data_IF_551996194549
#
_entry.id   IF_551996194549
#
_cell.length_a   1.000
_cell.length_b   1.000
_cell.length_c   1.000
_cell.angle_alpha   90.00
_cell.angle_beta   90.00
_cell.angle_gamma   90.00
#
_symmetry.space_group_name_H-M   'P 1'
#
loop_
_entity.id
_entity.type
_entity.pdbx_description
1 polymer ?
#
# COMPACT_ATOMS: atom_id res chain seq x y z
N UNK A 1 -58.41 -55.90 -31.04
CA UNK A 1 -56.76 -56.06 -30.17
C UNK A 1 -55.99 -54.78 -30.01
N UNK A 2 -56.32 -53.81 -29.74
CA UNK A 2 -55.50 -52.59 -29.85
C UNK A 2 -53.97 -52.76 -28.64
N UNK A 3 -53.19 -52.82 -29.12
CA UNK A 3 -52.18 -52.55 -28.25
C UNK A 3 -51.21 -50.92 -28.42
N UNK A 4 -51.75 -50.06 -27.93
CA UNK A 4 -51.26 -48.66 -27.80
C UNK A 4 -49.70 -48.66 -27.38
N UNK A 5 -48.79 -48.27 -27.71
CA UNK A 5 -47.76 -47.87 -27.21
C UNK A 5 -47.73 -47.03 -26.04
N UNK A 6 -46.65 -46.86 -25.23
CA UNK A 6 -46.47 -45.27 -23.87
C UNK A 6 -45.20 -44.97 -24.59
N UNK A 7 -45.38 -44.50 -25.17
CA UNK A 7 -44.19 -43.28 -25.64
C UNK A 7 -44.29 -42.55 -24.11
N UNK A 8 -43.52 -42.26 -23.38
CA UNK A 8 -42.85 -42.16 -22.08
C UNK A 8 -42.27 -40.24 -22.59
N UNK A 9 -42.87 -39.60 -22.88
CA UNK A 9 -42.51 -38.11 -22.82
C UNK A 9 -41.62 -37.82 -21.80
N UNK A 10 -40.33 -37.95 -21.98
CA UNK A 10 -39.49 -36.97 -20.58
C UNK A 10 -39.54 -35.79 -21.32
N UNK A 11 -40.52 -35.23 -20.71
CA UNK A 11 -40.42 -33.59 -20.94
C UNK A 11 -38.86 -33.34 -20.51
N UNK A 12 -38.15 -32.96 -21.16
CA UNK A 12 -36.56 -32.14 -20.89
C UNK A 12 -36.89 -30.86 -20.43
N UNK A 13 -37.33 -30.21 -19.42
CA UNK A 13 -37.37 -29.01 -19.03
C UNK A 13 -35.72 -28.56 -19.67
N UNK A 14 -36.28 -27.18 -20.12
CA UNK A 14 -35.24 -26.73 -20.72
C UNK A 14 -34.00 -26.13 -19.55
N UNK A 15 -32.80 -26.03 -19.42
CA UNK A 15 -32.28 -25.10 -18.59
C UNK A 15 -32.35 -23.83 -18.51
N UNK A 16 -32.87 -23.47 -17.35
CA UNK A 16 -33.57 -22.10 -16.94
C UNK A 16 -32.23 -21.33 -17.24
N UNK A 17 -32.85 -20.62 -18.12
CA UNK A 17 -32.00 -19.51 -18.69
C UNK A 17 -32.08 -18.42 -17.92
N UNK A 18 -31.09 -17.78 -16.93
CA UNK A 18 -31.32 -16.70 -16.31
C UNK A 18 -31.46 -15.55 -17.21
N UNK A 19 -32.36 -14.43 -17.23
CA UNK A 19 -31.74 -13.32 -17.79
C UNK A 19 -31.31 -12.51 -17.44
N UNK A 20 -30.20 -11.89 -18.36
CA UNK A 20 -28.91 -11.24 -17.20
C UNK A 20 -29.24 -10.30 -16.00
N UNK A 21 -30.48 -9.52 -16.04
CA UNK A 21 -31.39 -8.84 -15.10
C UNK A 21 -30.93 -9.93 -13.52
N UNK A 22 -31.70 -11.12 -13.63
CA UNK A 22 -31.55 -12.13 -12.90
C UNK A 22 -30.35 -12.22 -12.47
N UNK A 23 -29.78 -12.59 -13.36
CA UNK A 23 -28.08 -12.65 -12.91
C UNK A 23 -27.31 -11.74 -12.12
N UNK A 24 -27.82 -10.36 -12.46
CA UNK A 24 -27.15 -9.60 -11.74
C UNK A 24 -28.04 -8.80 -10.44
N UNK A 25 -29.28 -9.28 -10.74
CA UNK A 25 -29.98 -8.93 -9.02
C UNK A 25 -29.58 -10.14 -8.01
N UNK A 26 -29.20 -11.60 -8.76
CA UNK A 26 -28.71 -12.93 -8.22
C UNK A 26 -27.31 -12.40 -7.81
N UNK A 27 -26.22 -12.05 -8.33
CA UNK A 27 -24.64 -11.51 -8.02
C UNK A 27 -24.86 -10.67 -7.09
N UNK A 28 -25.89 -9.69 -6.82
CA UNK A 28 -25.46 -8.75 -6.42
C UNK A 28 -26.48 -8.89 -4.84
N UNK A 29 -27.05 -9.89 -4.89
CA UNK A 29 -27.77 -10.23 -3.28
C UNK A 29 -26.84 -11.51 -2.97
N UNK A 30 -25.84 -12.24 -3.64
CA UNK A 30 -24.95 -13.18 -3.03
C UNK A 30 -23.99 -11.91 -2.18
N UNK A 31 -23.27 -11.19 -3.08
CA UNK A 31 -21.81 -10.38 -3.05
C UNK A 31 -21.92 -9.76 -1.56
N UNK A 32 -23.45 -8.63 -1.60
CA UNK A 32 -23.77 -8.01 -0.37
C UNK A 32 -24.06 -9.01 0.79
N UNK A 33 -24.39 -10.06 0.80
CA UNK A 33 -24.24 -11.05 2.07
C UNK A 33 -22.99 -10.86 2.34
N UNK A 34 -21.77 -10.96 1.58
CA UNK A 34 -20.56 -10.68 2.43
C UNK A 34 -20.15 -9.99 2.55
N UNK A 35 -20.73 -8.64 2.56
CA UNK A 35 -20.30 -7.25 2.97
C UNK A 35 -19.65 -6.23 2.24
N UNK A 36 -19.50 -7.16 0.29
CA UNK A 36 -19.27 -6.20 -0.68
C UNK A 36 -19.92 -5.40 -1.19
N UNK A 37 -19.59 -4.32 -1.55
CA UNK A 37 -20.32 -2.91 -1.95
C UNK A 37 -19.84 -2.55 -3.20
N UNK A 38 -20.49 -2.66 -4.13
CA UNK A 38 -19.76 -3.16 -6.22
C UNK A 38 -21.20 -2.87 -7.26
N UNK A 39 -20.77 -2.85 -8.30
CA UNK A 39 -21.72 -2.72 -9.41
C UNK A 39 -21.52 -4.29 -9.92
N UNK A 40 -22.25 -4.61 -10.20
CA UNK A 40 -22.18 -5.85 -11.69
C UNK A 40 -22.38 -5.85 -12.69
N UNK A 41 -21.80 -6.57 -14.17
CA UNK A 41 -22.21 -6.17 -15.48
C UNK A 41 -21.51 -7.43 -15.94
N UNK A 42 -23.20 -7.52 -16.72
CA UNK A 42 -22.86 -9.19 -18.18
C UNK A 42 -21.76 -8.33 -18.92
N UNK A 43 -20.73 -9.33 -18.98
CA UNK A 43 -19.99 -9.12 -19.99
C UNK A 43 -19.84 -10.23 -21.46
N UNK A 44 -20.60 -11.43 -20.96
CA UNK A 44 -20.68 -12.04 -21.82
C UNK A 44 -21.66 -13.29 -21.21
N UNK A 45 -22.06 -14.34 -22.34
CA UNK A 45 -22.98 -15.37 -21.78
C UNK A 45 -22.40 -16.23 -20.93
N UNK A 46 -23.06 -16.28 -19.48
CA UNK A 46 -22.68 -16.91 -18.18
C UNK A 46 -21.40 -16.08 -17.68
N UNK A 47 -20.99 -14.85 -18.03
CA UNK A 47 -19.34 -14.40 -17.63
C UNK A 47 -19.88 -12.73 -17.19
N UNK A 48 -19.23 -12.27 -15.67
CA UNK A 48 -19.87 -10.86 -15.47
C UNK A 48 -18.58 -10.60 -14.58
N UNK A 49 -19.04 -8.98 -14.69
CA UNK A 49 -17.54 -8.14 -14.27
C UNK A 49 -17.78 -7.37 -12.92
N UNK A 50 -17.12 -7.78 -11.89
CA UNK A 50 -17.74 -7.16 -10.46
C UNK A 50 -16.83 -6.31 -10.27
N UNK A 51 -17.12 -4.81 -9.97
CA UNK A 51 -15.86 -3.97 -9.76
C UNK A 51 -16.76 -3.08 -8.30
N UNK A 52 -15.90 -2.60 -6.91
CA UNK A 52 -16.43 -2.68 -5.83
C UNK A 52 -15.39 -2.56 -4.76
N UNK A 53 -15.65 -2.46 -3.66
CA UNK A 53 -15.25 -2.65 -2.28
C UNK A 53 -15.51 -3.84 -1.21
N UNK A 54 -14.83 -4.30 -1.11
CA UNK A 54 -14.69 -6.09 -0.18
C UNK A 54 -13.79 -5.35 1.16
N UNK A 55 -14.46 -6.39 2.50
CA UNK A 55 -14.12 -5.94 3.77
C UNK A 55 -12.68 -6.65 4.13
N UNK A 56 -12.35 -7.58 3.56
CA UNK A 56 -11.16 -8.45 3.27
C UNK A 56 -10.92 -9.53 2.24
N UNK A 57 -9.49 -9.59 1.70
CA UNK A 57 -9.67 -10.20 0.54
C UNK A 57 -10.40 -11.84 0.53
N UNK A 58 -10.20 -12.03 1.91
CA UNK A 58 -11.11 -13.93 2.28
C UNK A 58 -12.82 -13.89 2.26
N UNK A 59 -13.39 -12.52 2.70
CA UNK A 59 -14.73 -12.38 1.98
C UNK A 59 -14.70 -12.20 0.85
N UNK A 60 -14.53 -11.36 0.40
CA UNK A 60 -14.05 -11.76 -1.51
C UNK A 60 -13.88 -12.81 -2.32
N UNK A 61 -13.02 -13.98 -1.96
CA UNK A 61 -12.62 -15.01 -2.37
C UNK A 61 -13.75 -16.31 -1.59
N UNK A 62 -14.47 -16.24 -0.19
CA UNK A 62 -15.47 -16.92 -0.24
C UNK A 62 -16.52 -16.53 -1.22
N UNK A 63 -16.95 -14.85 -0.98
CA UNK A 63 -18.08 -14.45 -1.78
C UNK A 63 -17.87 -15.14 -3.74
N UNK A 64 -16.78 -14.74 -3.98
CA UNK A 64 -16.65 -15.61 -5.25
C UNK A 64 -16.53 -17.27 -6.13
N UNK A 65 -16.21 -17.83 -4.41
CA UNK A 65 -16.49 -19.31 -4.38
C UNK A 65 -18.07 -19.73 -4.64
N UNK A 66 -18.45 -18.91 -3.71
CA UNK A 66 -20.10 -19.09 -3.43
C UNK A 66 -20.84 -18.44 -5.03
N UNK A 67 -20.45 -17.90 -5.77
CA UNK A 67 -21.04 -17.25 -7.21
C UNK A 67 -20.90 -18.48 -7.66
N UNK A 68 -19.80 -19.20 -8.22
CA UNK A 68 -19.74 -20.12 -8.99
C UNK A 68 -20.46 -21.72 -8.76
N UNK A 69 -21.02 -21.75 -7.73
CA UNK A 69 -21.29 -23.01 -7.25
C UNK A 69 -22.74 -22.91 -6.73
N UNK A 70 -23.05 -21.62 -6.94
CA UNK A 70 -24.86 -21.42 -6.08
C UNK A 70 -25.51 -20.74 -7.48
N UNK A 71 -24.45 -20.40 -8.75
CA UNK A 71 -25.41 -19.67 -9.50
C UNK A 71 -24.79 -20.91 -11.03
N UNK A 72 -26.22 -21.06 -11.28
CA UNK A 72 -26.23 -21.83 -12.78
C UNK A 72 -25.88 -20.94 -14.18
N UNK A 73 -25.26 -21.78 -14.61
CA UNK A 73 -24.53 -20.81 -15.91
C UNK A 73 -23.76 -19.77 -15.60
N UNK A 74 -22.91 -19.37 -14.19
CA UNK A 74 -21.84 -18.69 -14.28
C UNK A 74 -20.52 -19.21 -14.55
N UNK A 75 -20.07 -19.00 -15.67
CA UNK A 75 -18.65 -19.46 -16.12
C UNK A 75 -17.45 -19.18 -15.95
N UNK A 76 -17.84 -17.45 -15.65
CA UNK A 76 -16.36 -16.07 -15.75
C UNK A 76 -16.86 -15.42 -14.59
N UNK A 77 -15.94 -14.97 -13.91
CA UNK A 77 -16.02 -13.53 -13.03
C UNK A 77 -14.49 -13.06 -13.11
N UNK A 78 -14.68 -12.28 -13.82
CA UNK A 78 -14.09 -10.86 -13.69
C UNK A 78 -14.33 -9.98 -11.79
N UNK A 79 -13.05 -10.69 -11.44
CA UNK A 79 -13.02 -9.20 -10.16
C UNK A 79 -12.06 -8.24 -10.01
N UNK A 80 -12.89 -7.33 -10.14
CA UNK A 80 -12.25 -5.60 -9.50
C UNK A 80 -12.46 -5.47 -8.82
N UNK A 81 -13.02 -6.04 -7.38
CA UNK A 81 -13.28 -5.38 -5.79
C UNK A 81 -11.72 -4.80 -5.27
N UNK A 82 -11.98 -4.35 -4.96
CA UNK A 82 -10.32 -3.91 -4.02
C UNK A 82 -10.72 -3.88 -2.67
N UNK A 83 -9.85 -4.39 -1.97
CA UNK A 83 -10.12 -4.28 -0.46
C UNK A 83 -8.96 -3.68 0.59
N UNK A 84 -8.95 -3.34 1.72
CA UNK A 84 -7.69 -2.88 2.88
C UNK A 84 -6.71 -3.67 2.51
N UNK A 85 -6.77 -4.96 2.56
CA UNK A 85 -5.68 -6.02 2.71
C UNK A 85 -5.14 -6.11 1.23
N UNK A 86 -5.83 -6.39 -0.15
CA UNK A 86 -4.60 -6.20 -1.39
C UNK A 86 -4.08 -4.21 -1.29
N UNK A 87 -4.73 -3.95 -0.22
CA UNK A 87 -4.14 -2.43 -1.05
C UNK A 87 -3.09 -2.43 0.50
N UNK A 88 -3.16 -3.01 1.41
CA UNK A 88 -1.78 -3.41 2.25
C UNK A 88 -0.17 -3.53 1.60
N UNK A 89 -0.54 -4.60 0.61
CA UNK A 89 -0.15 -5.52 -0.14
C UNK A 89 0.78 -5.10 -0.90
N UNK A 90 -0.11 -3.98 -2.01
CA UNK A 90 0.07 -3.07 -2.93
C UNK A 90 0.97 -2.43 -2.20
N UNK A 91 0.98 -1.44 -0.91
CA UNK A 91 2.01 -0.49 -0.51
C UNK A 91 3.11 -1.49 -0.01
N UNK A 92 3.17 -2.40 0.61
CA UNK A 92 4.59 -3.41 0.68
C UNK A 92 5.44 -3.73 -0.36
N UNK A 93 4.70 -3.87 -1.73
CA UNK A 93 5.27 -3.92 -2.92
C UNK A 93 5.90 -2.68 -3.53
N UNK A 94 5.08 -1.43 -3.34
CA UNK A 94 5.48 -0.51 -3.82
C UNK A 94 6.21 0.16 -3.24
N UNK A 95 6.80 -0.06 -2.22
CA UNK A 95 7.79 1.02 -1.16
C UNK A 95 9.24 0.18 -1.39
N UNK A 96 9.91 1.37 -1.16
CA UNK A 96 11.95 0.94 -1.45
C UNK A 96 11.88 0.49 -0.04
N UNK A 97 12.84 -0.76 -0.09
CA UNK A 97 13.55 -1.07 0.84
C UNK A 97 13.95 -0.01 2.14
N UNK A 98 14.11 0.90 1.83
CA UNK A 98 14.24 2.08 2.78
C UNK A 98 13.36 2.58 3.32
N UNK A 99 12.00 3.28 2.52
CA UNK A 99 10.71 3.44 3.32
C UNK A 99 10.12 2.56 4.01
N UNK A 100 9.92 1.04 3.59
CA UNK A 100 9.15 -0.12 4.16
C UNK A 100 10.74 0.03 6.18
N UNK A 101 11.64 0.19 6.18
CA UNK A 101 12.21 0.60 7.37
C UNK A 101 11.81 1.40 8.24
N UNK A 102 11.58 2.62 7.86
CA UNK A 102 11.04 3.96 8.58
C UNK A 102 9.40 4.23 8.55
N UNK A 103 8.74 3.24 8.07
CA UNK A 103 6.95 3.09 8.29
C UNK A 103 6.51 2.16 8.13
N UNK A 104 5.70 2.21 9.07
CA UNK A 104 4.37 1.31 9.77
C UNK A 104 3.31 1.16 9.07
N UNK A 105 2.66 0.34 8.54
CA UNK A 105 1.00 0.02 8.04
C UNK A 105 0.43 -0.79 8.45
N UNK A 106 -0.64 0.17 8.93
CA UNK A 106 -2.18 -0.21 10.25
C UNK A 106 -3.47 -0.38 8.96
N UNK A 107 -3.56 -1.40 9.03
CA UNK A 107 -5.34 -1.91 8.36
C UNK A 107 -6.49 -1.14 9.27
N UNK A 108 -7.08 -0.55 8.76
CA UNK A 108 -8.37 0.24 9.02
C UNK A 108 -9.66 -0.09 8.33
N UNK A 109 -10.35 0.26 8.62
CA UNK A 109 -12.09 -0.76 8.23
C UNK A 109 -12.61 -0.32 6.99
N UNK A 110 -11.93 0.90 6.68
CA UNK A 110 -12.04 1.59 5.54
C UNK A 110 -11.32 1.82 4.64
N UNK A 111 -9.48 1.36 4.99
CA UNK A 111 -8.46 2.09 4.56
C UNK A 111 -7.34 1.80 5.10
N UNK A 112 -6.26 2.20 5.20
CA UNK A 112 -5.35 2.11 5.48
C UNK A 112 -4.14 3.25 5.87
N UNK A 113 -3.39 2.92 7.13
CA UNK A 113 -2.85 4.57 7.64
C UNK A 113 -1.58 3.97 7.82
N UNK A 114 -0.69 5.05 7.15
CA UNK A 114 0.80 4.87 6.75
C UNK A 114 1.18 6.06 8.17
N UNK A 115 2.12 5.57 9.08
CA UNK A 115 2.40 6.45 9.82
C UNK A 115 4.34 6.06 10.16
N UNK A 116 5.05 6.85 10.09
CA UNK A 116 6.60 7.02 10.35
C UNK A 116 7.11 7.90 10.61
N UNK A 117 8.10 7.78 10.73
CA UNK A 117 9.66 9.21 10.52
C UNK A 117 10.19 9.22 9.56
N UNK A 118 9.83 10.20 8.81
CA UNK A 118 10.53 10.51 7.08
C UNK A 118 11.52 11.54 7.18
N UNK A 119 12.42 11.25 6.54
CA UNK A 119 13.50 12.62 5.79
C UNK A 119 13.07 12.84 4.92
N UNK A 120 13.34 14.43 4.12
CA UNK A 120 12.43 14.80 3.65
C UNK A 120 12.74 14.30 1.95
N UNK A 121 13.75 13.75 1.32
CA UNK A 121 14.00 12.84 0.49
C UNK A 121 12.92 11.87 0.37
N UNK A 122 12.67 10.87 1.19
CA UNK A 122 11.88 9.73 1.76
C UNK A 122 10.78 10.46 1.89
N UNK A 123 10.49 11.46 2.34
CA UNK A 123 9.27 11.93 2.37
C UNK A 123 8.62 12.24 0.32
N UNK A 124 9.72 12.50 -0.12
CA UNK A 124 9.33 12.45 -1.82
C UNK A 124 8.92 11.02 -1.98
N UNK A 125 9.88 10.55 -1.84
CA UNK A 125 9.45 9.35 -2.49
C UNK A 125 8.15 8.29 -2.35
N UNK A 126 7.90 8.65 -0.55
CA UNK A 126 6.51 8.38 0.06
C UNK A 126 5.39 8.82 -1.20
N UNK A 127 5.53 10.59 -1.06
CA UNK A 127 4.55 11.18 -2.29
C UNK A 127 4.09 10.66 -3.78
N UNK A 128 5.08 9.49 -4.23
CA UNK A 128 4.95 9.03 -5.47
C UNK A 128 4.09 7.59 -5.13
N UNK A 129 4.72 6.79 -4.10
CA UNK A 129 3.80 5.28 -3.72
C UNK A 129 2.26 6.02 -3.72
N UNK A 130 2.02 6.84 -2.70
CA UNK A 130 0.76 7.66 -2.36
C UNK A 130 0.17 7.79 -3.47
N UNK A 131 0.78 8.72 -4.59
CA UNK A 131 0.28 9.16 -5.73
C UNK A 131 -0.38 7.68 -6.73
N UNK A 132 0.29 6.60 -6.70
CA UNK A 132 -0.15 5.18 -6.79
C UNK A 132 -1.26 4.12 -6.61
N UNK A 133 -1.09 4.98 -5.30
CA UNK A 133 -2.33 4.13 -4.53
C UNK A 133 -3.33 4.82 -4.55
N UNK A 134 -3.46 6.13 -4.69
CA UNK A 134 -4.81 6.88 -5.08
C UNK A 134 -5.65 6.59 -6.85
N UNK A 135 -4.13 6.29 -7.52
CA UNK A 135 -4.67 6.05 -8.75
C UNK A 135 -6.05 4.33 -8.64
N UNK A 136 -4.68 3.28 -7.87
CA UNK A 136 -5.89 2.12 -7.85
C UNK A 136 -6.84 1.67 -6.89
N UNK A 137 -7.17 2.31 -5.84
CA UNK A 137 -7.94 2.06 -5.33
C UNK A 137 -8.76 3.37 -4.64
N UNK A 138 -8.82 4.51 -4.95
CA UNK A 138 -9.87 5.22 -5.25
C UNK A 138 -11.20 5.32 -5.71
N UNK A 139 -12.21 6.22 -5.62
CA UNK A 139 -12.20 6.15 -4.07
C UNK A 139 -12.68 5.09 -3.06
N UNK A 140 -12.31 3.88 -2.75
CA UNK A 140 -12.95 3.05 -2.25
C UNK A 140 -12.09 2.96 -1.28
N UNK A 141 -10.71 2.74 -1.06
CA UNK A 141 -9.60 2.52 0.16
C UNK A 141 -9.56 3.71 0.19
N UNK A 142 -9.45 4.22 1.72
CA UNK A 142 -8.72 5.96 2.15
C UNK A 142 -7.58 5.25 2.62
N UNK A 143 -6.79 5.79 1.94
CA UNK A 143 -5.10 6.63 2.60
C UNK A 143 -4.56 7.27 3.33
N UNK A 144 -4.59 7.29 4.71
CA UNK A 144 -4.32 7.90 6.03
C UNK A 144 -2.63 8.19 5.98
N UNK A 145 -2.16 9.37 6.39
CA UNK A 145 -1.03 9.47 6.66
C UNK A 145 -0.20 10.26 8.11
N UNK A 146 0.56 9.41 8.77
CA UNK A 146 1.01 10.49 9.51
C UNK A 146 2.24 10.37 9.61
N UNK A 147 2.97 11.26 9.24
CA UNK A 147 4.45 11.50 9.08
C UNK A 147 5.31 12.44 10.20
N UNK A 148 5.97 11.96 11.23
CA UNK A 148 7.17 13.04 11.67
C UNK A 148 8.46 13.30 11.10
N UNK A 149 8.30 14.78 10.71
CA UNK A 149 9.66 14.89 9.98
C UNK A 149 10.75 14.30 11.07
N UNK A 150 11.81 13.61 9.82
CA UNK A 150 13.02 13.88 11.05
C UNK A 150 13.89 14.45 10.84
N UNK A 151 14.39 15.31 12.16
CA UNK A 151 14.67 16.70 12.60
C UNK A 151 16.21 16.68 12.83
N UNK A 152 17.34 16.85 12.19
CA UNK A 152 18.84 17.15 12.20
C UNK A 152 19.00 17.94 13.32
N UNK A 153 19.55 17.36 14.45
CA UNK A 153 20.41 18.20 15.51
C UNK A 153 20.97 18.92 14.91
N UNK A 154 20.50 20.58 16.00
CA UNK A 154 20.76 22.08 15.05
C UNK A 154 22.69 21.86 15.54
N UNK A 155 23.13 21.96 14.12
CA UNK A 155 24.88 22.34 14.61
C UNK A 155 25.32 24.01 15.23
N UNK A 156 26.26 23.64 16.41
CA UNK A 156 26.46 24.48 16.64
C UNK A 156 27.39 25.10 15.93
N UNK A 157 28.14 24.02 16.29
CA UNK A 157 29.47 24.04 15.34
C UNK A 157 30.00 22.93 14.28
N UNK A 158 30.75 23.03 13.42
CA UNK A 158 31.47 21.85 12.78
C UNK A 158 33.06 22.28 12.97
N UNK A 159 33.67 20.88 12.72
CA UNK A 159 34.75 20.96 12.61
C UNK A 159 35.33 19.15 11.27
N UNK A 160 35.90 20.08 10.41
CA UNK A 160 36.07 19.28 9.19
C UNK A 160 37.63 18.78 9.42
N UNK A 161 38.46 19.02 10.34
CA UNK A 161 39.85 18.21 10.12
C UNK A 161 40.00 16.75 10.41
N UNK A 162 41.21 16.26 10.98
CA UNK A 162 41.32 14.39 10.49
C UNK A 162 40.65 13.91 11.26
N UNK A 163 39.76 13.91 12.16
CA UNK A 163 38.91 12.99 12.85
C UNK A 163 37.50 14.70 13.03
N UNK A 164 36.59 14.48 11.90
CA UNK A 164 35.58 15.59 11.56
C UNK A 164 34.82 15.00 13.04
N UNK A 165 33.67 15.71 13.29
CA UNK A 165 32.73 16.52 14.39
C UNK A 165 31.72 17.06 14.29
N UNK A 166 30.70 17.62 15.00
CA UNK A 166 29.65 18.62 15.19
C UNK A 166 29.13 18.60 16.70
N UNK A 167 29.47 19.85 16.44
CA UNK A 167 29.03 20.60 18.33
C UNK A 167 27.65 20.56 17.92
N UNK A 168 26.37 20.28 18.82
CA UNK A 168 25.16 20.22 18.19
C UNK A 168 24.86 21.54 19.84
N UNK A 169 23.80 22.18 19.33
CA UNK A 169 23.65 23.59 20.28
C UNK A 169 23.27 23.19 21.93
N UNK A 170 22.94 21.81 22.48
CA UNK A 170 23.36 21.11 24.07
C UNK A 170 24.58 20.74 24.02
N UNK A 171 25.60 20.97 23.10
CA UNK A 171 26.99 20.99 23.45
C UNK A 171 27.47 19.27 23.30
N UNK A 172 26.46 18.43 23.44
CA UNK A 172 26.68 17.06 22.53
C UNK A 172 27.94 16.95 21.05
N UNK A 173 28.82 16.31 21.20
CA UNK A 173 29.69 15.60 19.85
C UNK A 173 28.78 14.57 19.25
N UNK A 174 28.93 14.95 18.39
CA UNK A 174 28.70 13.97 17.30
C UNK A 174 29.75 13.71 16.00
N UNK A 175 30.15 12.28 15.85
CA UNK A 175 31.11 11.81 15.23
C UNK A 175 30.90 11.02 13.84
N UNK A 176 31.72 10.77 13.03
CA UNK A 176 31.50 9.58 12.44
C UNK A 176 31.43 8.01 12.72
N UNK A 177 30.38 7.46 13.18
CA UNK A 177 29.75 5.93 13.61
C UNK A 177 28.97 5.76 14.63
N UNK A 178 28.48 7.73 14.98
CA UNK A 178 27.57 7.43 15.89
C UNK A 178 26.43 7.61 15.18
N UNK A 179 25.17 7.26 16.04
CA UNK A 179 23.84 7.02 15.52
C UNK A 179 23.26 8.44 15.86
N UNK A 180 22.26 8.54 14.85
CA UNK A 180 21.30 9.45 15.12
C UNK A 180 19.84 8.58 14.89
N UNK A 181 19.69 8.07 16.10
CA UNK A 181 18.59 7.57 16.33
C UNK A 181 17.57 6.80 14.77
N UNK A 182 16.52 7.71 14.56
CA UNK A 182 15.86 7.37 13.36
C UNK A 182 16.59 7.63 12.27
N UNK A 183 17.63 8.76 12.03
CA UNK A 183 18.26 8.96 10.97
C UNK A 183 19.33 7.72 10.85
N UNK A 184 19.74 6.64 11.52
CA UNK A 184 20.82 5.76 11.09
C UNK A 184 22.10 6.27 11.67
N UNK A 185 23.38 6.04 11.17
CA UNK A 185 24.79 5.90 11.32
C UNK A 185 24.97 6.98 10.34
N UNK A 186 25.82 7.97 10.88
CA UNK A 186 26.47 9.44 10.37
C UNK A 186 27.91 8.67 9.53
N UNK A 187 28.11 8.52 8.58
CA UNK A 187 29.76 7.88 7.87
C UNK A 187 30.18 8.96 7.38
N UNK A 188 29.71 9.99 6.79
CA UNK A 188 30.23 11.17 6.78
C UNK A 188 29.64 12.56 7.53
N UNK A 189 30.89 13.49 7.55
CA UNK A 189 30.55 14.74 7.84
C UNK A 189 31.19 15.81 7.27
N UNK A 190 30.66 16.95 6.45
CA UNK A 190 31.28 17.95 5.55
C UNK A 190 30.93 19.35 5.48
N UNK A 191 30.93 20.42 4.93
CA UNK A 191 30.59 21.29 4.99
C UNK A 191 29.34 21.54 4.76
N UNK A 192 28.50 20.95 3.69
CA UNK A 192 27.29 21.19 3.88
C UNK A 192 26.20 20.16 4.30
N UNK A 193 26.57 19.14 5.42
CA UNK A 193 25.96 18.82 5.95
C UNK A 193 26.63 16.81 6.48
N UNK A 194 25.77 16.34 6.64
CA UNK A 194 26.59 14.74 7.10
C UNK A 194 25.45 14.19 6.25
N UNK A 195 26.46 12.65 5.95
CA UNK A 195 25.59 11.69 5.31
C UNK A 195 25.98 10.49 6.52
N UNK A 196 24.38 9.83 6.43
CA UNK A 196 24.24 9.26 7.32
C UNK A 196 23.77 7.75 6.65
N UNK A 197 24.06 6.88 6.99
CA UNK A 197 23.40 5.35 6.63
C UNK A 197 22.50 4.59 6.80
N UNK A 198 21.47 4.49 6.50
CA UNK A 198 20.38 4.20 6.56
C UNK A 198 19.89 3.01 5.60
N UNK A 199 20.28 1.54 6.28
CA UNK A 199 20.60 0.01 5.53
C UNK A 199 21.67 0.43 4.45
N UNK A 200 21.62 -0.28 3.48
CA UNK A 200 23.22 -0.17 2.59
C UNK A 200 23.06 0.85 1.54
N UNK A 201 22.21 2.27 1.78
CA UNK A 201 22.32 3.39 1.25
C UNK A 201 22.99 4.39 2.55
N UNK A 202 23.55 5.40 1.52
CA UNK A 202 24.31 6.58 2.50
C UNK A 202 23.38 8.17 1.82
N UNK A 203 23.06 8.81 2.47
CA UNK A 203 21.95 9.43 2.60
C UNK A 203 23.01 11.23 2.73
N UNK A 204 23.09 12.01 2.01
CA UNK A 204 23.32 13.17 2.51
C UNK A 204 22.55 14.43 2.58
N UNK A 205 22.40 14.68 4.20
CA UNK A 205 21.25 15.69 4.86
C UNK A 205 22.07 16.67 5.24
N UNK A 206 21.39 18.08 4.55
CA UNK A 206 22.11 19.32 4.84
C UNK A 206 21.94 20.12 6.35
N UNK A 207 22.47 20.63 6.93
CA UNK A 207 22.45 21.18 8.01
C UNK A 207 21.42 22.23 7.66
N UNK A 208 20.46 21.72 9.11
CA UNK A 208 19.58 22.67 9.32
C UNK A 208 19.29 23.70 9.33
N UNK A 209 20.69 24.79 9.51
CA UNK A 209 20.46 26.03 10.32
C UNK A 209 22.40 26.05 9.55
N UNK A 210 22.73 27.61 9.42
CA UNK A 210 24.11 27.43 9.20
C UNK A 210 24.98 27.52 10.76
N UNK A 211 25.61 26.46 11.30
CA UNK A 211 26.77 26.74 11.85
C UNK A 211 27.22 27.86 12.92
N UNK A 212 27.09 28.35 13.97
CA UNK A 212 28.05 29.29 14.23
C UNK A 212 29.81 29.30 13.73
N UNK A 213 30.60 28.11 13.85
CA UNK A 213 31.81 28.38 13.15
C UNK A 213 31.52 26.86 13.11
N UNK A 214 32.72 26.85 11.45
CA UNK A 214 33.38 25.66 11.09
C UNK A 214 34.77 26.28 10.76
N UNK A 215 35.17 25.12 11.01
CA UNK A 215 37.03 25.01 11.62
C UNK A 215 37.54 23.83 10.25
N UNK A 216 38.46 23.89 9.70
CA UNK A 216 38.45 23.31 8.54
C UNK A 216 40.12 23.07 9.02
N UNK A 217 41.07 21.90 9.12
CA UNK A 217 42.43 22.09 8.82
C UNK A 217 43.02 21.99 7.47
N UNK A 218 43.96 22.84 6.95
CA UNK A 218 44.41 22.56 6.07
C UNK A 218 45.21 21.14 5.78
N UNK A 219 44.75 20.15 4.85
CA UNK A 219 45.57 19.13 4.56
C UNK A 219 46.86 19.95 4.15
N UNK A 220 48.52 19.65 5.26
CA UNK A 220 49.41 19.71 4.93
C UNK A 220 50.35 19.01 4.03
#
# INVERSE_FOLDING_TARGET
MNNAGLEVEVISKPPTTLSDSQLIDLVTTVISGFGIEGSVRVIGAGEIAITGYGPSDAEVEAALHHLRQDIPGLTEVENAIVTPDGARVFLESAMTAQLRRSIHILKKADGVLVSGALAPIAFEAWQKVAARFREKFAPYIRLETQFTPVILPVPRGVHLGQTPFIVVENGTRLKIGDSLESLGQIVDIDRSGISVRIGADAMHLPYPSKPKWMVEEEKG
#
